data_IF_677640483572
#
_entry.id   IF_677640483572
#
_cell.length_a   1.000
_cell.length_b   1.000
_cell.length_c   1.000
_cell.angle_alpha   90.00
_cell.angle_beta   90.00
_cell.angle_gamma   90.00
#
_symmetry.space_group_name_H-M   'P 1'
#
loop_
_entity.id
_entity.type
_entity.pdbx_description
1 polymer ?
#
# COMPACT_ATOMS: atom_id res chain seq x y z
N UNK A 1 10.48 -19.16 3.10
CA UNK A 1 9.75 -18.05 4.46
C UNK A 1 9.20 -18.80 5.36
N UNK A 2 9.44 -18.48 6.57
CA UNK A 2 8.76 -18.84 7.87
C UNK A 2 7.67 -19.30 7.61
N UNK A 3 7.19 -20.03 8.60
CA UNK A 3 5.92 -20.57 8.68
C UNK A 3 4.38 -19.48 8.32
N UNK A 4 3.76 -19.61 7.79
CA UNK A 4 2.64 -19.06 7.32
C UNK A 4 2.14 -17.61 8.42
N UNK A 5 1.89 -18.34 9.70
CA UNK A 5 1.46 -17.66 10.52
C UNK A 5 2.41 -16.48 11.08
N UNK A 6 3.83 -16.46 11.12
CA UNK A 6 4.54 -15.49 11.30
C UNK A 6 4.31 -14.58 10.21
N UNK A 7 4.23 -15.05 9.02
CA UNK A 7 4.15 -14.03 7.82
C UNK A 7 2.89 -13.26 8.24
N UNK A 8 1.63 -13.64 8.38
CA UNK A 8 0.79 -12.90 9.34
C UNK A 8 0.75 -12.06 10.30
N UNK A 9 1.30 -12.67 11.39
CA UNK A 9 1.91 -11.90 12.17
C UNK A 9 2.66 -10.71 12.13
N UNK A 10 3.58 -10.73 11.51
CA UNK A 10 5.01 -9.56 10.73
C UNK A 10 4.12 -8.60 9.55
N UNK A 11 3.01 -9.30 9.11
CA UNK A 11 2.08 -8.01 8.05
C UNK A 11 0.74 -7.11 9.23
N UNK A 12 0.57 -8.02 10.53
CA UNK A 12 -0.38 -7.34 11.23
C UNK A 12 0.67 -6.09 11.69
N UNK A 13 1.55 -6.02 12.74
CA UNK A 13 2.63 -5.55 12.59
C UNK A 13 2.74 -4.26 12.13
N UNK A 14 3.38 -4.68 11.22
CA UNK A 14 3.39 -3.59 9.81
C UNK A 14 2.22 -2.76 9.89
N UNK A 15 1.23 -3.38 9.70
CA UNK A 15 -0.33 -2.25 9.02
C UNK A 15 -0.32 -1.28 10.37
N UNK A 16 -0.18 -1.94 11.86
CA UNK A 16 -0.71 -1.49 12.64
C UNK A 16 0.18 -0.35 12.68
N UNK A 17 1.63 -0.50 12.50
CA UNK A 17 2.86 0.50 12.44
C UNK A 17 2.15 1.54 11.53
N UNK A 18 1.90 1.19 10.16
CA UNK A 18 1.40 2.27 9.19
C UNK A 18 0.06 3.01 9.41
N UNK A 19 -0.51 2.27 10.20
CA UNK A 19 -1.67 2.87 11.01
C UNK A 19 -1.96 4.28 11.73
N UNK A 20 -0.52 3.78 13.20
CA UNK A 20 0.01 4.59 13.77
C UNK A 20 0.66 5.97 13.61
N UNK A 21 1.29 5.37 12.16
CA UNK A 21 2.10 7.01 11.65
C UNK A 21 1.21 7.80 11.15
N UNK A 22 -0.47 7.41 10.05
CA UNK A 22 -1.25 7.97 9.77
C UNK A 22 -1.98 9.04 10.95
N UNK A 23 -2.66 8.07 11.88
CA UNK A 23 -3.01 8.70 13.05
C UNK A 23 -2.33 9.83 13.90
N UNK A 24 -1.02 9.38 13.84
CA UNK A 24 -0.08 10.38 13.86
C UNK A 24 0.04 11.46 13.47
N UNK A 25 0.55 11.54 12.07
CA UNK A 25 0.30 12.31 10.95
C UNK A 25 -1.09 13.25 10.78
N UNK A 26 -2.05 13.15 11.07
CA UNK A 26 -3.10 13.66 10.90
C UNK A 26 -3.33 14.61 12.44
N UNK A 27 -2.67 13.74 13.46
CA UNK A 27 -3.15 14.71 14.87
C UNK A 27 -1.85 15.90 14.92
N UNK A 28 -0.82 15.65 14.63
CA UNK A 28 0.15 16.61 14.56
C UNK A 28 0.52 17.73 13.66
N UNK A 29 0.29 17.24 12.11
CA UNK A 29 0.41 18.17 11.02
C UNK A 29 -0.76 18.87 10.68
N UNK A 30 -0.45 20.00 9.99
CA UNK A 30 -1.10 20.75 9.57
C UNK A 30 -1.49 21.59 8.10
N UNK A 31 -2.34 21.67 7.50
CA UNK A 31 -2.06 22.25 6.15
C UNK A 31 -1.38 23.92 6.57
N UNK A 32 -0.85 24.20 5.73
CA UNK A 32 -0.22 23.48 4.57
C UNK A 32 0.97 22.72 4.95
N UNK A 33 0.70 21.30 4.74
CA UNK A 33 1.60 20.20 5.26
C UNK A 33 2.97 20.11 4.78
N UNK A 34 3.77 20.23 5.69
CA UNK A 34 5.38 19.98 5.29
C UNK A 34 5.91 18.94 4.92
N UNK A 35 7.24 18.74 4.01
CA UNK A 35 7.17 17.53 3.73
C UNK A 35 7.95 16.77 4.10
N UNK A 36 7.56 16.61 5.67
CA UNK A 36 8.18 15.68 6.47
C UNK A 36 6.45 14.73 6.67
N UNK A 37 5.78 15.19 6.98
CA UNK A 37 4.28 15.20 6.83
C UNK A 37 4.28 13.93 5.15
N UNK A 38 4.41 14.31 4.60
CA UNK A 38 4.83 13.30 3.30
C UNK A 38 5.32 12.14 2.85
N UNK A 39 6.39 12.77 3.63
CA UNK A 39 7.20 11.84 3.40
C UNK A 39 7.28 10.41 4.35
N UNK A 40 6.89 10.55 5.93
CA UNK A 40 6.63 9.83 7.01
C UNK A 40 5.24 8.77 6.39
N UNK A 41 4.69 9.27 5.86
CA UNK A 41 3.54 8.87 5.64
C UNK A 41 3.24 7.75 4.43
N UNK A 42 3.80 8.43 3.13
CA UNK A 42 4.78 7.62 2.07
C UNK A 42 5.74 6.40 2.26
N UNK A 43 6.48 6.37 3.54
CA UNK A 43 7.23 5.63 4.09
C UNK A 43 6.77 4.55 4.48
N UNK A 44 5.52 4.46 5.60
CA UNK A 44 5.38 3.49 6.20
C UNK A 44 4.38 2.85 5.26
N UNK A 45 3.64 3.04 4.50
CA UNK A 45 2.59 2.40 3.32
C UNK A 45 4.33 2.03 1.90
N UNK A 46 5.10 2.35 2.03
CA UNK A 46 6.09 1.58 1.13
C UNK A 46 6.96 0.48 2.14
N UNK A 47 6.94 0.60 3.12
CA UNK A 47 7.51 -0.76 4.10
C UNK A 47 6.73 -2.00 3.80
N UNK A 48 5.19 -1.68 3.97
CA UNK A 48 4.07 -2.74 4.44
C UNK A 48 4.17 -3.21 2.63
N UNK A 49 4.13 -2.55 1.95
CA UNK A 49 3.99 -3.14 0.71
C UNK A 49 5.29 -3.84 -0.39
N UNK A 50 6.86 -3.66 0.40
CA UNK A 50 7.72 -4.13 -0.25
C UNK A 50 7.62 -5.67 0.98
N UNK A 51 7.20 -5.40 1.57
CA UNK A 51 7.30 -6.99 2.85
C UNK A 51 5.99 -7.41 2.40
N UNK A 52 5.19 -7.49 1.63
CA UNK A 52 4.03 -8.00 0.81
C UNK A 52 4.49 -8.46 -0.70
N UNK A 53 4.85 -7.79 -1.58
CA UNK A 53 5.69 -8.00 -2.86
C UNK A 53 6.86 -8.88 -2.38
N UNK A 54 7.42 -8.99 -1.47
CA UNK A 54 9.16 -9.99 -1.23
C UNK A 54 8.95 -11.42 -1.80
N UNK A 55 7.66 -12.03 -0.99
CA UNK A 55 7.56 -13.61 -2.15
C UNK A 55 7.57 -13.34 -3.61
N UNK A 56 6.92 -12.67 -4.13
CA UNK A 56 6.94 -12.73 -5.89
C UNK A 56 8.25 -11.83 -6.25
N UNK A 57 8.74 -10.66 -5.46
CA UNK A 57 10.06 -10.78 -5.95
C UNK A 57 11.01 -11.67 -5.79
N UNK A 58 10.80 -12.26 -5.22
CA UNK A 58 12.27 -13.76 -4.78
C UNK A 58 11.65 -14.50 -6.26
N UNK A 59 10.29 -14.97 -6.56
CA UNK A 59 9.62 -15.59 -7.16
C UNK A 59 10.53 -15.21 -8.88
N UNK A 60 9.98 -14.21 -9.17
CA UNK A 60 10.37 -13.39 -10.19
C UNK A 60 12.20 -13.06 -10.62
N UNK A 61 12.71 -12.99 -9.21
CA UNK A 61 13.83 -12.76 -9.22
C UNK A 61 14.77 -14.20 -9.94
N UNK A 62 14.16 -15.23 -9.17
CA UNK A 62 14.82 -16.89 -9.19
C UNK A 62 14.14 -17.39 -10.85
N UNK A 63 13.01 -17.05 -11.28
CA UNK A 63 12.56 -17.34 -12.23
C UNK A 63 13.08 -16.64 -13.65
N UNK A 64 13.83 -15.45 -13.24
CA UNK A 64 14.70 -14.41 -14.31
C UNK A 64 16.20 -15.33 -14.23
N UNK A 65 16.55 -15.51 -13.30
CA UNK A 65 18.10 -16.00 -13.56
C UNK A 65 18.29 -17.50 -13.86
N UNK A 66 16.82 -18.42 -13.39
CA UNK A 66 17.20 -19.52 -14.61
C UNK A 66 16.23 -19.84 -15.61
N UNK A 67 15.63 -19.29 -15.62
CA UNK A 67 14.54 -19.28 -17.18
C UNK A 67 15.31 -19.49 -17.79
N UNK A 68 16.44 -18.80 -18.04
CA UNK A 68 17.70 -18.58 -19.67
C UNK A 68 18.11 -19.58 -20.18
N UNK A 69 18.02 -20.92 -19.03
CA UNK A 69 18.01 -22.07 -19.46
C UNK A 69 16.80 -23.35 -20.36
N UNK A 70 15.96 -22.93 -20.09
CA UNK A 70 14.98 -24.05 -19.93
C UNK A 70 13.32 -23.12 -20.45
N UNK A 71 13.31 -23.40 -21.38
CA UNK A 71 12.14 -23.06 -22.44
C UNK A 71 10.50 -23.45 -22.05
N UNK A 72 10.37 -24.98 -21.24
CA UNK A 72 9.21 -25.38 -21.42
C UNK A 72 8.18 -24.86 -20.13
N UNK A 73 8.54 -24.50 -18.90
CA UNK A 73 7.85 -24.20 -17.57
C UNK A 73 7.33 -23.17 -18.09
N UNK A 74 6.95 -22.44 -18.96
CA UNK A 74 7.09 -20.85 -19.31
C UNK A 74 5.59 -20.26 -19.61
N UNK A 75 4.22 -20.91 -20.10
CA UNK A 75 3.08 -20.44 -20.11
C UNK A 75 2.24 -20.33 -19.39
N UNK A 76 1.74 -20.68 -18.40
CA UNK A 76 0.84 -20.32 -17.35
C UNK A 76 1.29 -19.48 -16.15
N UNK A 77 2.80 -19.25 -15.76
CA UNK A 77 3.36 -18.56 -14.70
C UNK A 77 3.85 -16.93 -15.50
N UNK A 78 3.81 -17.03 -16.90
CA UNK A 78 4.17 -15.82 -17.85
C UNK A 78 3.60 -14.78 -17.29
N UNK A 79 1.42 -14.35 -17.25
CA UNK A 79 0.36 -14.11 -17.43
C UNK A 79 0.70 -13.55 -16.00
N UNK A 80 0.41 -14.05 -14.60
CA UNK A 80 0.90 -14.05 -13.45
C UNK A 80 1.84 -12.62 -13.11
N UNK A 81 2.97 -13.57 -13.53
CA UNK A 81 4.73 -12.37 -13.57
C UNK A 81 4.24 -11.08 -14.61
N UNK A 82 3.65 -11.16 -15.55
CA UNK A 82 3.46 -10.15 -16.39
C UNK A 82 2.58 -8.91 -16.02
N UNK A 83 1.64 -8.96 -14.93
CA UNK A 83 0.76 -8.39 -13.99
C UNK A 83 1.03 -8.44 -13.02
N UNK A 84 2.29 -8.82 -12.11
CA UNK A 84 2.71 -8.11 -11.41
C UNK A 84 4.14 -7.24 -11.47
N UNK A 85 4.29 -7.75 -12.70
CA UNK A 85 5.44 -6.56 -12.79
C UNK A 85 4.93 -4.93 -13.26
N UNK A 86 3.61 -4.80 -14.11
CA UNK A 86 2.59 -3.97 -13.91
C UNK A 86 2.91 -3.26 -12.95
N UNK A 87 1.87 -4.05 -11.86
CA UNK A 87 1.46 -3.89 -10.36
C UNK A 87 2.44 -3.02 -9.83
N UNK A 88 3.87 -3.39 -10.22
CA UNK A 88 5.01 -3.14 -9.00
C UNK A 88 5.27 -1.66 -10.11
N UNK A 89 5.93 -1.68 -11.62
CA UNK A 89 5.89 -0.01 -12.05
C UNK A 89 5.18 1.10 -11.86
N UNK A 90 3.69 0.51 -11.42
CA UNK A 90 2.68 1.45 -11.40
C UNK A 90 2.72 1.69 -9.92
N UNK A 91 3.15 1.43 -9.38
CA UNK A 91 2.93 1.52 -7.65
C UNK A 91 3.96 2.28 -7.81
N UNK A 92 5.45 2.05 -8.35
CA UNK A 92 6.56 3.40 -7.66
C UNK A 92 5.95 4.59 -8.69
N UNK A 93 5.45 4.33 -9.92
CA UNK A 93 5.01 5.28 -10.48
C UNK A 93 4.48 6.49 -9.59
N UNK A 94 3.28 5.41 -8.90
CA UNK A 94 2.41 6.50 -8.68
C UNK A 94 3.06 7.03 -6.97
N UNK A 95 3.91 6.04 -6.26
CA UNK A 95 5.09 7.17 -5.43
C UNK A 95 5.48 8.15 -6.17
N UNK A 96 6.05 8.21 -7.02
CA UNK A 96 7.14 9.23 -7.42
C UNK A 96 6.27 10.46 -7.76
N UNK A 97 5.11 10.21 -8.30
CA UNK A 97 4.49 11.25 -9.04
C UNK A 97 3.80 11.88 -7.89
N UNK A 98 3.00 11.24 -6.65
CA UNK A 98 2.61 11.79 -5.31
C UNK A 98 3.65 12.51 -4.24
N UNK A 99 4.88 12.42 -4.27
CA UNK A 99 6.11 12.98 -3.41
C UNK A 99 6.65 13.84 -4.49
N UNK A 100 6.59 13.76 -5.57
CA UNK A 100 7.40 14.38 -6.91
C UNK A 100 6.60 15.61 -7.17
N UNK A 101 4.91 15.78 -7.02
CA UNK A 101 4.22 16.80 -7.59
C UNK A 101 4.28 16.99 -9.12
N UNK A 102 4.28 15.83 -9.91
CA UNK A 102 4.97 15.87 -11.35
C UNK A 102 3.27 15.62 -12.10
N UNK A 103 2.97 16.91 -13.12
CA UNK A 103 3.68 17.09 -13.63
C UNK A 103 3.58 19.05 -13.10
N UNK A 104 3.04 19.33 -12.14
CA UNK A 104 2.34 20.90 -11.83
C UNK A 104 4.37 21.13 -11.32
N UNK A 105 5.01 20.36 -10.68
CA UNK A 105 5.44 21.38 -10.55
C UNK A 105 6.89 21.64 -11.54
N UNK A 106 6.51 21.24 -13.26
CA UNK A 106 7.17 21.83 -14.02
C UNK A 106 6.43 23.00 -14.70
N UNK A 107 5.01 22.93 -14.65
CA UNK A 107 4.49 24.04 -15.31
C UNK A 107 3.05 24.55 -13.97
N UNK A 108 3.41 25.26 -12.76
CA UNK A 108 2.97 26.17 -11.97
C UNK A 108 1.24 26.45 -12.62
N UNK A 109 0.26 26.74 -12.55
CA UNK A 109 -1.11 26.96 -13.17
C UNK A 109 -1.46 26.55 -14.36
N UNK A 110 -0.88 25.55 -15.02
CA UNK A 110 -1.03 25.12 -15.91
C UNK A 110 -2.26 23.63 -15.97
N UNK A 111 -2.38 23.21 -14.64
CA UNK A 111 -2.55 21.89 -14.12
C UNK A 111 -3.74 22.15 -13.15
N UNK A 112 -4.04 23.69 -12.84
CA UNK A 112 -4.75 23.97 -11.33
C UNK A 112 -6.40 23.56 -11.37
N UNK A 113 -7.26 22.91 -12.42
CA UNK A 113 -8.21 22.41 -12.68
C UNK A 113 -8.06 21.15 -13.07
N UNK A 114 -7.22 20.85 -14.26
CA UNK A 114 -7.01 19.28 -14.82
C UNK A 114 -5.40 18.87 -14.80
N UNK A 115 -5.25 17.60 -14.84
CA UNK A 115 -3.95 16.95 -14.22
C UNK A 115 -2.91 17.58 -13.41
N UNK A 116 -3.55 17.94 -12.52
CA UNK A 116 -3.14 17.64 -10.95
C UNK A 116 -2.10 16.39 -10.65
N UNK A 117 -0.61 16.39 -9.94
CA UNK A 117 -0.61 14.82 -9.48
C UNK A 117 -1.23 14.25 -8.62
N UNK A 118 -2.21 14.39 -7.80
CA UNK A 118 -3.36 14.15 -7.12
C UNK A 118 -4.29 13.18 -8.06
N UNK A 119 -4.47 13.55 -9.39
CA UNK A 119 -5.65 13.22 -10.67
C UNK A 119 -4.25 11.90 -11.08
N UNK A 120 -3.20 12.34 -11.30
CA UNK A 120 -2.41 11.24 -11.88
C UNK A 120 -1.51 10.21 -11.06
N UNK A 121 -1.98 10.33 -9.71
CA UNK A 121 -1.34 9.65 -8.68
C UNK A 121 -2.80 8.85 -8.65
N UNK A 122 -4.17 9.11 -8.75
CA UNK A 122 -5.46 8.29 -8.43
C UNK A 122 -5.26 7.18 -9.22
N UNK A 123 -4.91 7.70 -10.60
CA UNK A 123 -4.98 6.68 -12.11
C UNK A 123 -4.13 5.91 -11.84
N UNK A 124 -2.82 5.61 -11.30
CA UNK A 124 -1.71 4.99 -11.10
C UNK A 124 -1.89 4.01 -9.91
N UNK A 125 -2.76 4.61 -9.25
CA UNK A 125 -2.50 3.58 -8.14
C UNK A 125 -4.18 2.91 -8.55
N UNK A 126 -4.69 3.09 -9.10
CA UNK A 126 -6.03 2.29 -9.86
C UNK A 126 -5.35 1.12 -10.47
N UNK A 127 -4.31 2.08 -11.35
CA UNK A 127 -4.08 0.81 -11.77
C UNK A 127 -2.45 -0.70 -11.60
N UNK A 128 -2.52 -0.28 -10.82
CA UNK A 128 -1.85 -0.92 -9.50
C UNK A 128 -2.58 -1.89 -9.05
N UNK A 129 -3.85 -1.94 -8.23
CA UNK A 129 -5.15 -2.48 -7.57
C UNK A 129 -5.12 -3.27 -8.76
N UNK A 130 -5.96 -2.70 -10.05
CA UNK A 130 -5.89 -3.68 -11.23
C UNK A 130 -5.47 -4.88 -11.76
N UNK A 131 -3.97 -4.76 -12.03
CA UNK A 131 -2.83 -5.41 -12.10
C UNK A 131 -2.91 -6.22 -10.89
N UNK A 132 -3.15 -5.92 -10.27
CA UNK A 132 -2.41 -6.70 -8.57
C UNK A 132 -3.96 -7.98 -8.70
N UNK A 133 -5.13 -7.38 -8.88
CA UNK A 133 -5.87 -8.00 -8.86
C UNK A 133 -6.29 -9.27 -10.39
N UNK A 134 -5.98 -8.60 -11.17
CA UNK A 134 -5.58 -10.12 -12.52
C UNK A 134 -4.57 -10.95 -11.94
N UNK A 135 -3.15 -10.20 -11.50
CA UNK A 135 -2.31 -11.04 -10.90
C UNK A 135 -2.66 -11.91 -10.04
N UNK A 136 -3.16 -11.95 -9.37
CA UNK A 136 -3.68 -12.68 -7.88
C UNK A 136 -4.27 -13.60 -8.74
N UNK A 137 -5.57 -13.66 -9.66
CA UNK A 137 -6.19 -14.11 -10.28
C UNK A 137 -5.92 -15.27 -11.45
N UNK A 138 -4.38 -14.85 -12.01
CA UNK A 138 -4.07 -15.85 -12.31
C UNK A 138 -3.01 -16.52 -11.85
N UNK A 139 -2.83 -16.36 -10.55
CA UNK A 139 -1.93 -17.32 -9.26
C UNK A 139 -2.97 -18.41 -8.68
N UNK A 140 -3.87 -17.64 -8.63
CA UNK A 140 -5.17 -18.59 -7.93
C UNK A 140 -5.83 -20.09 -8.91
N UNK A 141 -5.89 -19.42 -10.70
CA UNK A 141 -6.11 -20.56 -11.50
C UNK A 141 -5.18 -21.74 -10.79
N UNK A 142 -3.81 -21.60 -10.32
CA UNK A 142 -3.22 -22.91 -10.34
C UNK A 142 -3.26 -23.96 -9.57
N UNK A 143 -4.03 -23.55 -8.09
CA UNK A 143 -3.75 -23.55 -7.23
C UNK A 143 -5.50 -25.23 -7.26
N UNK A 144 -5.78 -25.89 -6.51
CA UNK A 144 -6.69 -26.97 -6.15
C UNK A 144 -8.16 -26.01 -5.31
N UNK A 145 -9.52 -26.56 -5.70
CA UNK A 145 -10.43 -25.74 -4.74
C UNK A 145 -10.59 -26.25 -3.62
N UNK A 146 -9.84 -27.60 -3.13
CA UNK A 146 -10.17 -27.54 -1.26
C UNK A 146 -9.09 -26.68 -0.77
N UNK A 147 -7.89 -26.45 -1.13
CA UNK A 147 -6.65 -25.88 -0.58
C UNK A 147 -7.19 -24.36 -0.35
N UNK A 148 -8.17 -23.71 -1.61
CA UNK A 148 -8.32 -22.32 -1.54
C UNK A 148 -9.30 -22.33 -0.54
N UNK A 149 -10.28 -22.68 -0.15
CA UNK A 149 -11.72 -22.83 0.50
C UNK A 149 -11.03 -22.81 2.02
N UNK A 150 -9.68 -23.37 2.16
CA UNK A 150 -9.40 -24.15 3.74
C UNK A 150 -9.13 -22.68 4.00
N UNK A 151 -7.99 -21.93 3.03
CA UNK A 151 -6.89 -20.81 2.98
C UNK A 151 -7.69 -19.63 3.66
N UNK A 152 -9.26 -19.58 2.53
CA UNK A 152 -9.59 -18.47 2.83
C UNK A 152 -10.43 -18.57 3.69
N UNK A 153 -11.43 -19.22 4.40
CA UNK A 153 -11.76 -19.00 5.63
C UNK A 153 -10.70 -18.42 6.63
N UNK A 154 -9.21 -19.28 6.79
CA UNK A 154 -8.64 -18.77 7.59
C UNK A 154 -8.24 -17.28 7.16
N UNK A 155 -7.99 -16.94 5.81
CA UNK A 155 -7.29 -15.54 5.69
C UNK A 155 -8.37 -14.36 5.89
N UNK A 156 -9.48 -14.83 5.44
CA UNK A 156 -10.84 -13.91 6.32
C UNK A 156 -11.15 -14.04 7.47
N UNK A 157 -10.75 -14.40 8.45
CA UNK A 157 -10.93 -14.79 9.94
C UNK A 157 -9.46 -14.02 10.37
N UNK A 158 -8.19 -14.24 9.88
CA UNK A 158 -7.37 -13.05 10.41
C UNK A 158 -7.98 -11.42 9.77
N UNK A 159 -7.84 -11.34 8.36
CA UNK A 159 -7.57 -10.09 8.16
C UNK A 159 -9.45 -9.46 9.18
N UNK A 160 -10.37 -10.39 9.39
CA UNK A 160 -11.44 -9.63 10.50
C UNK A 160 -10.46 -9.27 11.56
N UNK A 161 -9.51 -10.08 12.28
CA UNK A 161 -8.97 -10.07 13.69
C UNK A 161 -8.28 -8.35 13.45
N UNK A 162 -7.44 -8.38 12.23
CA UNK A 162 -6.84 -7.56 12.31
C UNK A 162 -7.53 -6.11 12.14
N UNK A 163 -8.68 -6.28 11.45
CA UNK A 163 -9.47 -5.13 11.01
C UNK A 163 -10.04 -4.55 12.54
N UNK A 164 -10.25 -5.24 12.85
CA UNK A 164 -11.15 -5.19 14.21
C UNK A 164 -10.02 -4.33 15.57
N UNK A 165 -8.89 -5.00 15.47
CA UNK A 165 -7.72 -4.35 16.55
C UNK A 165 -7.16 -2.80 15.98
N UNK A 166 -7.43 -2.55 14.27
CA UNK A 166 -7.34 -1.87 14.12
C UNK A 166 -7.96 -0.64 14.43
N UNK A 167 -9.34 -0.71 13.87
CA UNK A 167 -10.38 0.21 14.07
C UNK A 167 -10.19 0.42 15.62
N UNK A 168 -10.03 -0.71 16.84
CA UNK A 168 -10.03 -0.06 18.34
C UNK A 168 -9.00 0.65 18.17
N UNK A 169 -7.88 0.74 17.65
CA UNK A 169 -6.29 1.36 17.70
C UNK A 169 -7.12 2.85 17.12
N UNK A 170 -7.27 2.82 16.00
CA UNK A 170 -8.23 4.56 15.63
C UNK A 170 -9.32 5.20 16.73
N UNK A 171 -9.76 4.01 17.47
CA UNK A 171 -10.63 5.14 18.15
C UNK A 171 -10.45 5.61 19.69
N UNK A 172 -8.97 4.49 20.02
CA UNK A 172 -8.51 4.96 21.17
C UNK A 172 -7.50 6.40 21.23
N UNK A 173 -6.69 6.23 19.78
CA UNK A 173 -5.78 7.18 19.19
C UNK A 173 -7.10 8.76 19.23
N UNK A 174 -8.36 8.70 18.41
CA UNK A 174 -8.72 9.52 18.01
C UNK A 174 -9.54 10.12 19.60
N UNK A 175 -9.79 9.19 21.00
CA UNK A 175 -10.19 9.93 22.14
C UNK A 175 -8.90 10.51 22.64
N UNK A 176 -7.77 9.76 22.76
CA UNK A 176 -6.20 10.40 23.84
C UNK A 176 -6.21 12.09 22.67
N UNK A 177 -6.26 11.97 21.94
CA UNK A 177 -5.68 12.91 20.63
C UNK A 177 -6.83 14.58 21.06
N UNK A 178 -8.36 14.05 20.73
CA UNK A 178 -9.27 14.74 20.54
C UNK A 178 -8.75 15.74 21.48
N UNK A 179 -8.77 15.77 23.11
CA UNK A 179 -8.46 17.09 23.60
C UNK A 179 -7.25 18.12 23.06
N UNK A 180 -6.42 17.51 22.57
CA UNK A 180 -5.00 18.63 21.75
C UNK A 180 -5.37 19.17 20.77
N UNK A 181 -6.67 18.18 19.49
CA UNK A 181 -6.96 18.85 18.80
C UNK A 181 -7.77 20.26 18.77
N UNK A 182 -8.69 19.69 19.62
CA UNK A 182 -10.14 21.05 20.33
C UNK A 182 -9.22 22.52 20.93
N UNK A 183 -7.94 21.98 21.94
CA UNK A 183 -7.30 23.32 22.29
C UNK A 183 -6.75 23.56 20.99
N UNK A 184 -5.92 23.30 19.83
CA UNK A 184 -5.36 23.68 18.91
C UNK A 184 -6.46 24.93 18.08
N UNK A 185 -7.58 23.96 18.02
CA UNK A 185 -8.70 24.61 17.23
C UNK A 185 -9.37 26.19 17.82
N UNK A 186 -8.97 25.95 19.03
CA UNK A 186 -9.32 26.95 19.85
C UNK A 186 -8.35 28.45 19.44
N UNK A 187 -7.02 27.78 19.90
CA UNK A 187 -5.81 29.21 19.69
C UNK A 187 -6.31 29.84 18.41
N UNK A 188 -6.55 28.92 17.20
CA UNK A 188 -6.22 29.22 15.75
C UNK A 188 -7.44 30.26 15.31
N UNK A 189 -8.37 29.84 16.12
CA UNK A 189 -9.71 31.27 15.79
C UNK A 189 -9.45 32.45 17.22
N UNK A 190 -8.38 32.27 18.03
CA UNK A 190 -8.18 33.38 18.32
C UNK A 190 -7.14 34.41 18.03
N UNK A 191 -6.56 33.74 17.33
CA UNK A 191 -5.32 34.92 16.47
C UNK A 191 -5.56 35.28 14.94
N UNK A 192 -6.57 35.19 14.79
CA UNK A 192 -7.36 35.26 13.17
C UNK A 192 -7.99 36.63 13.46
#
# INVERSE_FOLDING_TARGET
FTNETSYYLILSFLSLYSLSIACFCKTFYRRPYPFSHKFLQCSSVLVIYLFQIWPILKNLFFTFILCNNNQNIIKSEEKALFWHSIQIISFILSGLIFVGRIPERFCPGLFDLFGQSHHAFHLTIFLTSFSQANAVFEDMLSISLDNIQYNLMKDILYTLIVLIFELITVIIWFRISRPTIEQRYKIHFKNQ
#
